data_IF_709198449702
#
_entry.id   IF_709198449702
#
_cell.length_a   1.000
_cell.length_b   1.000
_cell.length_c   1.000
_cell.angle_alpha   90.00
_cell.angle_beta   90.00
_cell.angle_gamma   90.00
#
_symmetry.space_group_name_H-M   'P 1'
#
loop_
_entity.id
_entity.type
_entity.pdbx_description
1 polymer ?
#
# COMPACT_ATOMS: atom_id res chain seq x y z
N UNK A 1 -18.99 -32.77 -13.00
CA UNK A 1 -17.95 -31.53 -13.09
C UNK A 1 -18.97 -30.18 -12.47
N UNK A 2 -19.16 -29.65 -11.58
CA UNK A 2 -19.80 -28.69 -11.16
C UNK A 2 -19.01 -28.32 -9.72
N UNK A 3 -18.06 -27.35 -9.75
CA UNK A 3 -17.73 -27.07 -8.33
C UNK A 3 -16.50 -25.72 -8.30
N UNK A 4 -16.87 -24.70 -9.57
CA UNK A 4 -15.85 -23.93 -9.40
C UNK A 4 -16.91 -22.53 -9.39
N UNK A 5 -18.06 -22.70 -9.64
CA UNK A 5 -18.96 -21.36 -9.64
C UNK A 5 -19.81 -20.70 -8.24
N UNK A 6 -19.06 -21.42 -6.62
CA UNK A 6 -19.50 -21.00 -5.54
C UNK A 6 -18.55 -19.82 -5.03
N UNK A 7 -17.08 -19.80 -5.45
CA UNK A 7 -15.99 -19.44 -4.94
C UNK A 7 -16.23 -17.86 -5.42
N UNK A 8 -16.48 -17.89 -6.89
CA UNK A 8 -16.43 -16.41 -7.15
C UNK A 8 -17.58 -15.51 -6.25
N UNK A 9 -18.78 -16.11 -6.00
CA UNK A 9 -19.99 -15.33 -4.78
C UNK A 9 -19.23 -15.22 -3.77
N UNK A 10 -18.63 -16.37 -3.41
CA UNK A 10 -18.36 -15.98 -1.72
C UNK A 10 -17.20 -14.78 -1.41
N UNK A 11 -15.65 -14.74 -3.01
CA UNK A 11 -14.91 -13.51 -2.44
C UNK A 11 -15.42 -12.30 -2.94
N UNK A 12 -16.89 -12.41 -3.32
CA UNK A 12 -17.69 -10.97 -3.73
C UNK A 12 -18.33 -10.32 -2.58
N UNK A 13 -18.59 -11.14 -1.91
CA UNK A 13 -19.70 -11.36 -0.60
C UNK A 13 -18.96 -10.72 0.20
N UNK A 14 -17.15 -11.01 0.51
CA UNK A 14 -16.28 -10.59 1.56
C UNK A 14 -15.97 -9.33 1.12
N UNK A 15 -15.83 -8.63 -0.18
CA UNK A 15 -15.34 -7.92 -0.45
C UNK A 15 -16.58 -6.90 -0.51
N UNK A 16 -17.86 -6.70 -0.73
CA UNK A 16 -18.97 -6.06 -0.19
C UNK A 16 -19.25 -6.35 1.08
N UNK A 17 -18.88 -7.01 1.95
CA UNK A 17 -18.53 -6.78 3.43
C UNK A 17 -17.56 -6.28 4.27
N UNK A 18 -16.72 -5.84 3.62
CA UNK A 18 -15.21 -5.23 3.68
C UNK A 18 -15.60 -3.57 3.23
N UNK A 19 -16.29 -3.23 2.05
CA UNK A 19 -16.62 -2.13 1.85
C UNK A 19 -17.93 -1.34 2.38
N UNK A 20 -18.59 -2.25 3.15
CA UNK A 20 -19.97 -1.80 3.92
C UNK A 20 -19.19 -1.29 5.65
N UNK A 21 -18.28 -2.35 5.87
CA UNK A 21 -17.14 -1.57 6.96
C UNK A 21 -16.55 -0.88 7.12
N UNK A 22 -15.86 -0.50 6.04
CA UNK A 22 -14.38 0.76 5.89
C UNK A 22 -15.84 1.62 5.58
N UNK A 23 -16.76 1.70 4.93
CA UNK A 23 -17.69 3.65 4.99
C UNK A 23 -17.90 3.87 6.37
N UNK A 24 -17.65 2.85 7.45
CA UNK A 24 -18.36 3.24 8.80
C UNK A 24 -17.20 3.76 9.43
N UNK A 25 -15.67 2.98 8.98
CA UNK A 25 -14.99 2.87 9.73
C UNK A 25 -13.45 4.36 9.06
N UNK A 26 -13.67 5.77 9.62
CA UNK A 26 -12.72 6.75 9.21
C UNK A 26 -11.00 6.19 8.78
N UNK A 27 -10.64 5.21 9.81
CA UNK A 27 -9.66 4.68 10.07
C UNK A 27 -9.12 3.43 9.18
N UNK A 28 -10.16 2.95 8.04
CA UNK A 28 -10.26 2.08 7.80
C UNK A 28 -9.12 2.13 6.13
N UNK A 29 -8.21 1.25 6.03
CA UNK A 29 -7.18 1.41 5.06
C UNK A 29 -7.37 2.22 3.37
N UNK A 30 -8.47 1.45 2.81
CA UNK A 30 -9.36 2.21 1.48
C UNK A 30 -9.51 4.24 1.70
N UNK A 31 -10.01 4.36 3.07
CA UNK A 31 -10.53 5.80 3.01
C UNK A 31 -9.23 6.65 3.80
N UNK A 32 -8.24 5.97 4.22
CA UNK A 32 -6.62 7.04 4.38
C UNK A 32 -6.22 6.66 2.93
N UNK A 33 -6.35 5.60 1.83
CA UNK A 33 -5.59 5.69 0.69
C UNK A 33 -6.26 6.95 0.12
N UNK A 34 -7.78 7.32 0.22
CA UNK A 34 -8.27 8.29 -1.08
C UNK A 34 -7.49 9.71 0.07
N UNK A 35 -7.39 10.19 1.16
CA UNK A 35 -6.66 10.96 1.73
C UNK A 35 -5.41 11.43 1.28
N UNK A 36 -4.92 10.40 0.55
CA UNK A 36 -3.40 10.74 -0.05
C UNK A 36 -2.73 9.94 -1.22
N UNK A 37 -3.90 9.58 -2.22
CA UNK A 37 -3.96 9.64 -3.79
C UNK A 37 -4.85 8.99 -4.16
N UNK A 38 -5.21 9.46 -5.33
CA UNK A 38 -6.51 9.17 -6.17
C UNK A 38 -6.44 7.00 -6.23
N UNK A 39 -7.85 6.54 -6.46
CA UNK A 39 -8.17 5.00 -6.64
C UNK A 39 -7.64 5.28 -8.45
N UNK A 40 -7.14 3.99 -9.05
CA UNK A 40 -7.10 4.00 -10.29
C UNK A 40 -7.59 3.03 -10.95
N UNK A 41 -8.18 3.50 -11.55
CA UNK A 41 -9.71 2.23 -12.57
C UNK A 41 -8.91 1.86 -13.78
N UNK A 42 -7.79 1.88 -13.57
CA UNK A 42 -7.62 1.14 -15.56
C UNK A 42 -6.03 0.23 -15.10
N UNK A 43 -6.11 -1.01 -15.32
CA UNK A 43 -5.08 -2.04 -15.33
C UNK A 43 -4.15 -1.38 -15.60
N UNK A 44 -2.66 -1.67 -14.25
CA UNK A 44 -1.43 -1.09 -14.81
C UNK A 44 -0.82 -2.06 -14.54
N UNK A 45 0.80 -2.47 -14.98
CA UNK A 45 1.60 -2.89 -13.83
C UNK A 45 2.87 -1.82 -13.68
N UNK A 46 1.89 -1.10 -12.64
CA UNK A 46 3.36 -0.02 -11.39
C UNK A 46 3.61 -1.08 -10.32
N UNK A 47 4.77 -1.25 -9.71
CA UNK A 47 5.10 -1.41 -8.96
C UNK A 47 4.94 -0.83 -7.74
N UNK A 48 4.13 -0.74 -6.83
CA UNK A 48 3.74 -0.08 -5.50
C UNK A 48 3.93 -0.94 -4.15
N UNK A 49 4.58 0.16 -3.30
CA UNK A 49 4.89 -0.22 -2.29
C UNK A 49 3.83 0.13 -0.92
N UNK A 50 3.03 -0.22 -0.73
CA UNK A 50 2.14 0.13 0.60
C UNK A 50 2.65 -0.19 1.51
N UNK A 51 2.97 1.57 2.67
CA UNK A 51 3.41 1.04 4.25
C UNK A 51 2.73 1.23 5.05
N UNK A 52 2.50 -0.06 5.51
CA UNK A 52 0.78 -0.03 6.82
C UNK A 52 1.50 -0.05 7.90
N UNK A 53 1.14 0.42 9.09
CA UNK A 53 1.78 0.83 10.41
C UNK A 53 1.13 -0.05 11.42
N UNK A 54 -0.41 -0.57 11.00
CA UNK A 54 -0.73 -1.75 12.33
C UNK A 54 -0.97 -2.80 12.05
N UNK A 55 -0.29 -3.62 13.09
CA UNK A 55 0.12 -5.20 13.08
C UNK A 55 -1.67 -5.84 12.85
N UNK A 56 -2.72 -5.49 13.55
CA UNK A 56 -4.00 -5.87 13.30
C UNK A 56 -4.52 -5.90 11.72
N UNK A 57 -4.17 -5.25 10.67
CA UNK A 57 -4.83 -4.95 9.21
C UNK A 57 -3.19 -5.95 8.51
N UNK A 58 -2.12 -6.18 9.00
CA UNK A 58 -1.11 -7.22 8.58
C UNK A 58 -1.21 -8.36 8.35
N UNK A 59 -2.37 -8.80 9.34
CA UNK A 59 -2.55 -10.20 8.83
C UNK A 59 -2.66 -10.44 7.35
N UNK A 60 -1.28 -10.09 6.33
CA UNK A 60 -0.77 -9.71 5.47
C UNK A 60 -1.47 -10.12 4.21
N UNK A 61 -2.82 -10.54 3.83
CA UNK A 61 -3.52 -10.34 2.88
C UNK A 61 -4.39 -9.44 2.29
N UNK A 62 -5.02 -8.53 3.73
CA UNK A 62 -6.23 -7.93 3.59
C UNK A 62 -5.28 -6.68 2.96
N UNK A 63 -4.08 -6.36 3.29
CA UNK A 63 -3.58 -5.05 2.78
C UNK A 63 -3.14 -5.36 1.33
N UNK A 64 -2.47 -6.30 1.21
CA UNK A 64 -2.31 -6.48 -0.40
C UNK A 64 -3.04 -6.77 -1.29
N UNK A 65 -4.27 -7.22 -0.57
CA UNK A 65 -5.65 -7.28 -1.34
C UNK A 65 -6.40 -6.02 -1.74
N UNK A 66 -6.08 -4.91 -0.87
CA UNK A 66 -6.81 -3.30 -0.91
C UNK A 66 -5.85 -2.66 -1.84
N UNK A 67 -4.62 -3.13 -1.54
CA UNK A 67 -3.54 -2.13 -2.36
C UNK A 67 -3.99 -2.79 -3.94
N UNK A 68 -3.62 -4.05 -4.28
CA UNK A 68 -3.80 -4.55 -5.89
C UNK A 68 -5.53 -3.54 -6.16
N UNK A 69 -6.63 -4.01 -5.77
CA UNK A 69 -7.47 -3.38 -5.89
C UNK A 69 -7.71 -2.11 -6.21
N UNK A 70 -7.02 -0.86 -5.22
CA UNK A 70 -7.38 0.36 -5.55
C UNK A 70 -5.93 0.93 -5.81
N UNK A 71 -5.51 0.08 -7.00
CA UNK A 71 -4.24 0.53 -7.35
C UNK A 71 -4.29 -0.01 -8.41
N UNK A 72 -5.52 -1.03 -8.73
CA UNK A 72 -5.54 -1.67 -9.90
C UNK A 72 -4.53 -2.15 -10.79
N UNK A 73 -3.40 -2.83 -10.12
CA UNK A 73 -2.01 -3.76 -10.34
C UNK A 73 -2.06 -4.84 -9.62
N UNK A 74 -1.50 -5.56 -10.00
CA UNK A 74 -1.04 -7.13 -9.71
C UNK A 74 0.23 -6.80 -8.64
N UNK A 75 1.33 -5.84 -8.97
CA UNK A 75 2.13 -5.78 -8.19
C UNK A 75 2.28 -4.77 -7.07
N UNK A 76 1.85 -4.85 -6.57
CA UNK A 76 1.38 -4.52 -5.20
C UNK A 76 1.52 -4.97 -3.88
N UNK A 77 2.51 -4.52 -3.00
CA UNK A 77 2.71 -5.23 -1.99
C UNK A 77 2.85 -3.97 -0.62
N UNK A 78 1.61 -4.55 0.51
CA UNK A 78 1.78 -4.32 1.69
C UNK A 78 3.13 -4.45 2.25
N UNK A 79 3.98 -3.35 3.25
CA UNK A 79 4.60 -3.95 4.54
C UNK A 79 4.28 -2.71 5.11
N UNK A 80 4.76 -3.85 6.81
CA UNK A 80 4.97 -2.79 7.95
C UNK A 80 5.89 -2.94 8.55
N UNK A 81 6.87 -4.40 8.63
CA UNK A 81 7.90 -4.15 9.48
C UNK A 81 8.70 -4.06 8.44
N UNK A 82 9.89 -2.42 9.16
CA UNK A 82 11.19 -2.31 8.24
C UNK A 82 12.66 -2.30 9.34
N UNK A 83 12.59 -3.56 9.82
CA UNK A 83 13.81 -3.52 10.71
C UNK A 83 14.50 -4.14 10.37
N UNK A 84 15.29 -3.63 8.92
CA UNK A 84 16.28 -3.40 8.39
C UNK A 84 17.45 -2.61 8.08
N UNK A 85 18.33 -2.62 8.07
CA UNK A 85 19.38 -1.36 7.38
C UNK A 85 19.42 -0.44 6.21
N UNK A 86 19.88 0.45 6.17
CA UNK A 86 19.63 1.87 5.31
C UNK A 86 19.59 1.14 4.05
N UNK A 87 21.29 0.72 3.78
CA UNK A 87 20.73 -0.12 2.48
C UNK A 87 20.44 -1.23 1.51
N UNK A 88 19.58 -2.00 2.92
CA UNK A 88 18.42 -2.91 2.59
C UNK A 88 17.11 -2.20 2.47
N UNK A 89 17.13 -1.44 3.38
CA UNK A 89 15.73 -0.20 2.85
C UNK A 89 15.97 0.19 1.77
N UNK A 90 17.10 1.17 1.17
CA UNK A 90 17.20 1.19 -0.49
C UNK A 90 16.77 0.32 -1.45
N UNK A 91 17.34 -1.10 -0.99
CA UNK A 91 17.23 -2.23 -2.22
C UNK A 91 15.46 -2.43 -1.70
N UNK A 92 15.01 -2.58 -0.58
CA UNK A 92 13.30 -2.34 -1.25
C UNK A 92 12.82 -1.67 -2.10
N UNK A 93 12.90 -0.45 -1.72
CA UNK A 93 12.42 0.41 -2.14
C UNK A 93 12.78 0.47 -3.80
N UNK A 94 13.61 0.25 -3.98
CA UNK A 94 14.27 0.19 -5.68
C UNK A 94 13.53 -0.60 -6.43
N UNK A 95 12.93 -1.39 -5.64
CA UNK A 95 12.04 -2.84 -6.35
C UNK A 95 10.45 -1.68 -6.70
N UNK A 96 10.33 -0.99 -6.31
CA UNK A 96 8.84 -0.55 -6.55
C UNK A 96 9.09 0.95 -7.32
N UNK A 97 8.09 1.38 -8.18
CA UNK A 97 7.85 2.94 -8.58
C UNK A 97 7.69 3.80 -7.35
N UNK A 98 6.83 3.38 -7.01
CA UNK A 98 6.00 4.84 -5.97
C UNK A 98 5.89 3.77 -4.49
N UNK A 99 5.91 4.26 -3.85
CA UNK A 99 5.42 4.38 -1.88
C UNK A 99 4.58 4.87 -1.39
N UNK A 100 3.86 4.52 -1.29
CA UNK A 100 2.34 4.59 -0.33
C UNK A 100 2.17 4.58 1.41
N UNK A 101 2.97 6.07 1.74
CA UNK A 101 2.42 5.68 3.35
C UNK A 101 0.85 6.76 3.70
N UNK A 102 -0.37 5.97 3.99
CA UNK A 102 -1.32 6.53 4.51
C UNK A 102 -1.33 6.58 5.88
N UNK A 103 -0.78 6.43 6.76
CA UNK A 103 -0.60 6.89 7.92
C UNK A 103 0.68 7.19 8.51
N UNK A 104 1.19 7.93 9.20
CA UNK A 104 2.58 8.15 10.31
C UNK A 104 3.42 6.92 10.27
N UNK A 105 4.55 6.37 9.80
CA UNK A 105 5.10 5.15 10.18
C UNK A 105 6.28 5.41 10.45
N UNK A 106 6.88 4.96 11.97
CA UNK A 106 8.05 6.16 12.52
C UNK A 106 9.09 5.44 12.26
N UNK A 107 9.44 3.96 11.98
CA UNK A 107 10.51 3.13 11.28
C UNK A 107 10.76 3.85 10.09
N UNK A 108 9.90 3.75 9.20
CA UNK A 108 9.87 4.02 7.30
C UNK A 108 10.45 5.14 7.77
N UNK A 109 9.94 6.78 8.48
CA UNK A 109 10.14 7.54 8.42
C UNK A 109 11.74 8.04 8.62
N UNK A 110 12.60 7.16 9.95
CA UNK A 110 13.52 7.33 10.03
C UNK A 110 14.56 6.77 9.16
N UNK A 111 14.12 5.63 8.74
CA UNK A 111 15.09 5.30 7.17
C UNK A 111 14.93 5.90 6.27
N UNK A 112 13.86 6.70 5.74
CA UNK A 112 14.03 7.43 4.76
C UNK A 112 15.00 8.77 5.15
N UNK A 113 14.84 9.39 6.27
CA UNK A 113 15.86 10.21 6.79
C UNK A 113 17.02 9.99 6.59
N UNK A 114 17.54 8.31 6.94
CA UNK A 114 18.98 8.23 7.27
C UNK A 114 19.50 7.99 5.52
N UNK A 115 18.52 7.34 4.69
CA UNK A 115 18.90 6.75 3.82
C UNK A 115 18.52 7.93 2.95
N UNK A 116 17.89 8.60 2.12
CA UNK A 116 17.41 10.01 1.10
C UNK A 116 17.56 11.31 2.00
N UNK A 117 17.91 11.31 3.16
CA UNK A 117 17.71 12.59 3.91
C UNK A 117 16.49 13.42 3.77
N UNK A 118 15.75 12.35 3.47
CA UNK A 118 14.41 12.95 3.20
C UNK A 118 13.34 13.11 4.74
N UNK A 119 12.56 14.20 5.01
CA UNK A 119 11.65 14.11 5.76
C UNK A 119 10.29 13.80 5.38
N UNK A 120 10.04 12.80 5.20
CA UNK A 120 8.58 12.46 4.27
C UNK A 120 7.73 12.16 5.83
N UNK A 121 6.07 12.12 5.09
CA UNK A 121 4.93 12.24 6.11
C UNK A 121 4.22 11.39 5.13
N UNK A 122 3.04 11.49 5.73
CA UNK A 122 1.63 10.67 4.97
C UNK A 122 1.24 11.11 3.42
N UNK A 123 1.11 10.58 2.80
CA UNK A 123 1.06 10.73 1.37
C UNK A 123 1.88 9.49 -0.08
N UNK A 124 1.88 9.88 -0.95
CA UNK A 124 2.46 9.23 -2.13
C UNK A 124 3.87 9.53 -2.78
N UNK A 125 4.57 8.96 -2.86
CA UNK A 125 6.17 9.64 -3.31
C UNK A 125 6.59 8.51 -4.64
N UNK A 126 7.18 8.93 -5.51
CA UNK A 126 7.76 8.25 -6.75
C UNK A 126 9.24 7.43 -5.80
N UNK A 127 9.52 6.61 -6.05
CA UNK A 127 10.46 6.22 -5.64
C UNK A 127 12.03 6.47 -6.67
N UNK A 128 13.07 7.05 -6.44
CA UNK A 128 14.05 7.02 -7.43
C UNK A 128 15.54 6.43 -6.73
N UNK A 129 16.32 6.54 -7.54
CA UNK A 129 17.67 5.83 -6.83
C UNK A 129 17.92 6.35 -5.72
N UNK A 130 18.02 8.04 -5.77
CA UNK A 130 18.32 8.26 -4.75
C UNK A 130 17.36 9.36 -3.64
N UNK A 131 16.29 9.20 -4.23
CA UNK A 131 15.38 10.33 -3.45
C UNK A 131 13.65 9.53 -3.52
N UNK A 132 13.23 9.66 -2.41
CA UNK A 132 11.50 9.91 -2.09
C UNK A 132 10.52 10.83 -2.24
N UNK A 133 10.14 11.27 -3.94
CA UNK A 133 9.57 12.58 -4.21
C UNK A 133 8.40 12.45 -4.14
N UNK A 134 7.89 13.38 -3.42
CA UNK A 134 6.00 13.28 -3.12
C UNK A 134 5.46 14.18 -4.93
N UNK A 135 5.15 12.80 -5.31
CA UNK A 135 4.20 12.62 -6.37
C UNK A 135 2.62 11.89 -6.42
N UNK A 136 1.71 12.18 -7.03
CA UNK A 136 0.41 11.47 -7.47
C UNK A 136 0.44 10.41 -8.05
N UNK A 137 0.47 9.33 -7.98
CA UNK A 137 -0.05 7.98 -9.26
C UNK A 137 -0.31 8.57 -10.27
N UNK A 138 -0.02 8.22 -11.32
CA UNK A 138 -0.60 8.72 -12.56
C UNK A 138 -2.08 8.34 -13.34
#
# INVERSE_FOLDING_TARGET
MFFFTFSVIGVNSEIGGMHFNDRLNEHALPQLLKQVTPEINQLNDQRILLVDADQDDVNSYYADFVARYYFFTENADAKEAFNVSPDQFKDINSQYEYMVMPKPHQTYQKLAQKTYRENITTGTYQVSENDLKRKTLP
#
